data_IF_787433984464
#
_entry.id   IF_787433984464
#
_cell.length_a   1.000
_cell.length_b   1.000
_cell.length_c   1.000
_cell.angle_alpha   90.00
_cell.angle_beta   90.00
_cell.angle_gamma   90.00
#
_symmetry.space_group_name_H-M   'P 1'
#
loop_
_entity.id
_entity.type
_entity.pdbx_description
1 polymer ?
#
# COMPACT_ATOMS: atom_id res chain seq x y z
N UNK A 1 -35.61 30.04 -7.02
CA UNK A 1 -34.68 28.49 -6.98
C UNK A 1 -34.02 29.01 -5.99
N UNK A 2 -34.92 28.26 -4.80
CA UNK A 2 -33.93 28.46 -3.64
C UNK A 2 -33.10 27.37 -2.86
N UNK A 3 -31.94 27.86 -2.69
CA UNK A 3 -30.88 27.04 -1.92
C UNK A 3 -31.04 26.50 -0.87
N UNK A 4 -31.11 25.41 -0.54
CA UNK A 4 -30.95 25.04 0.57
C UNK A 4 -29.67 24.76 1.66
N UNK A 5 -29.38 25.85 2.26
CA UNK A 5 -28.03 25.31 3.37
C UNK A 5 -28.40 24.01 3.99
N UNK A 6 -27.76 23.54 4.11
CA UNK A 6 -27.47 21.81 4.71
C UNK A 6 -26.82 22.44 5.79
N UNK A 7 -27.41 22.65 7.00
CA UNK A 7 -26.66 22.53 8.94
C UNK A 7 -25.27 21.73 8.62
N UNK A 8 -23.78 22.53 8.87
CA UNK A 8 -22.79 21.71 9.80
C UNK A 8 -23.25 21.45 10.95
N UNK A 9 -23.10 19.70 11.56
CA UNK A 9 -23.14 19.53 12.18
C UNK A 9 -22.26 19.71 13.55
N UNK A 10 -22.11 20.67 14.54
CA UNK A 10 -21.21 21.07 15.47
C UNK A 10 -21.14 19.91 16.63
N UNK A 11 -20.03 19.13 17.19
CA UNK A 11 -20.44 17.75 18.50
C UNK A 11 -20.06 18.75 19.37
N UNK A 12 -20.86 19.27 20.24
CA UNK A 12 -20.51 19.99 21.60
C UNK A 12 -19.84 19.18 22.55
N UNK A 13 -19.33 19.58 23.50
CA UNK A 13 -18.19 18.96 24.64
C UNK A 13 -18.79 19.43 25.82
N UNK A 14 -18.85 17.70 26.55
CA UNK A 14 -18.58 17.83 27.90
C UNK A 14 -18.61 15.95 28.27
N UNK A 15 -17.60 15.76 28.97
CA UNK A 15 -17.45 16.32 30.58
C UNK A 15 -15.90 16.22 30.96
N UNK A 16 -15.87 17.37 31.85
CA UNK A 16 -14.84 17.74 32.43
C UNK A 16 -15.00 16.76 33.51
N UNK A 17 -13.37 15.58 33.74
CA UNK A 17 -13.52 15.29 35.44
C UNK A 17 -11.76 15.80 35.81
N UNK A 18 -11.81 16.50 36.68
CA UNK A 18 -10.62 17.06 37.80
C UNK A 18 -10.10 15.78 38.70
N UNK A 19 -9.19 16.21 38.00
CA UNK A 19 -7.92 14.73 39.39
C UNK A 19 -6.89 15.42 39.84
N UNK A 20 -6.57 15.67 40.94
CA UNK A 20 -5.59 16.60 41.48
C UNK A 20 -4.38 16.23 41.36
N UNK A 21 -3.68 17.52 41.36
CA UNK A 21 -2.33 17.65 41.50
C UNK A 21 -1.37 16.62 42.04
N UNK A 22 -0.36 15.88 41.34
CA UNK A 22 0.53 15.23 42.46
C UNK A 22 1.88 15.60 41.52
N UNK A 23 3.19 16.49 42.40
CA UNK A 23 4.52 16.66 41.63
C UNK A 23 5.27 15.47 41.72
N UNK A 24 5.56 15.17 40.71
CA UNK A 24 6.73 14.10 40.71
C UNK A 24 7.17 14.49 38.59
N UNK A 25 8.52 14.99 38.60
CA UNK A 25 8.93 15.79 37.56
C UNK A 25 9.88 14.05 37.29
N UNK A 26 9.41 13.55 36.34
CA UNK A 26 10.05 12.86 35.43
C UNK A 26 9.83 13.12 33.71
N UNK A 27 10.56 13.77 33.21
CA UNK A 27 10.71 14.34 32.00
C UNK A 27 10.13 13.23 30.97
N UNK A 28 9.20 13.02 30.91
CA UNK A 28 8.80 12.20 29.43
C UNK A 28 7.86 13.07 28.47
N UNK A 29 8.55 13.96 27.92
CA UNK A 29 7.80 15.33 26.91
C UNK A 29 7.14 14.17 25.48
N UNK A 30 5.80 14.25 26.03
CA UNK A 30 4.70 13.35 25.22
C UNK A 30 4.79 14.22 23.88
N UNK A 31 5.69 13.63 23.41
CA UNK A 31 6.05 14.20 21.83
C UNK A 31 4.33 14.64 21.19
N UNK A 32 3.90 15.78 21.05
CA UNK A 32 2.71 16.12 20.71
C UNK A 32 2.02 15.21 19.45
N UNK A 33 1.36 14.53 19.49
CA UNK A 33 0.59 13.71 18.95
C UNK A 33 0.28 14.97 17.24
N UNK A 34 0.69 14.75 16.86
CA UNK A 34 0.71 15.22 15.21
C UNK A 34 -1.25 15.36 15.10
N UNK A 35 -1.62 16.46 14.72
CA UNK A 35 -3.33 16.41 14.40
C UNK A 35 -3.36 15.60 13.30
N UNK A 36 -4.22 14.96 13.37
CA UNK A 36 -4.70 14.21 11.59
C UNK A 36 -5.26 15.30 10.99
N UNK A 37 -4.79 15.52 9.36
CA UNK A 37 -5.61 16.51 8.73
C UNK A 37 -7.00 15.70 8.62
N UNK A 38 -7.94 16.48 8.69
CA UNK A 38 -9.48 16.26 8.40
C UNK A 38 -9.52 15.94 6.87
N UNK A 39 -10.06 15.19 6.38
CA UNK A 39 -10.73 14.48 4.76
C UNK A 39 -11.32 15.31 4.37
N UNK A 40 -11.66 15.87 3.63
CA UNK A 40 -12.78 16.45 2.92
C UNK A 40 -12.99 15.17 2.32
N UNK A 41 -14.60 14.84 2.69
CA UNK A 41 -15.33 13.68 1.63
C UNK A 41 -16.15 14.38 0.44
N UNK A 42 -16.08 13.60 -0.54
CA UNK A 42 -17.09 14.40 -1.44
C UNK A 42 -18.09 13.22 -2.16
N UNK A 43 -19.25 13.40 -2.50
CA UNK A 43 -19.87 12.60 -2.41
C UNK A 43 -19.95 12.52 -4.18
N UNK A 44 -19.32 11.22 -4.66
CA UNK A 44 -19.44 10.46 -6.03
C UNK A 44 -20.85 10.03 -6.61
N UNK A 45 -21.30 9.14 -6.38
CA UNK A 45 -22.42 8.18 -6.99
C UNK A 45 -23.17 7.73 -6.22
N UNK A 46 -24.25 7.45 -6.69
CA UNK A 46 -25.38 6.43 -5.43
C UNK A 46 -26.21 5.80 -6.48
N UNK A 47 -25.76 4.22 -5.70
CA UNK A 47 -26.64 3.21 -6.80
C UNK A 47 -27.85 2.73 -5.92
N UNK A 48 -27.95 2.00 -6.55
CA UNK A 48 -29.87 1.45 -6.05
C UNK A 48 -29.91 -0.06 -5.44
N UNK A 49 -28.54 -0.27 -5.85
CA UNK A 49 -28.17 -1.69 -5.44
C UNK A 49 -26.27 -2.09 -5.34
N UNK A 50 -26.14 -2.86 -3.99
CA UNK A 50 -25.18 -2.71 -3.90
C UNK A 50 -24.23 -3.51 -4.35
N UNK A 51 -24.62 -4.49 -5.00
CA UNK A 51 -23.69 -5.41 -6.39
C UNK A 51 -23.03 -4.42 -7.33
N UNK A 52 -23.78 -3.47 -8.00
CA UNK A 52 -23.21 -2.40 -8.54
C UNK A 52 -22.25 -1.39 -7.90
N UNK A 53 -22.62 -1.38 -7.20
CA UNK A 53 -22.11 0.13 -6.05
C UNK A 53 -20.08 -0.62 -5.69
N UNK A 54 -20.12 -1.92 -5.42
CA UNK A 54 -19.35 -2.91 -4.99
C UNK A 54 -17.93 -3.24 -6.74
N UNK A 55 -19.71 -3.57 -7.55
CA UNK A 55 -18.96 -3.77 -9.03
C UNK A 55 -17.86 -2.53 -9.81
N UNK A 56 -18.28 -1.19 -9.05
CA UNK A 56 -17.60 -0.28 -9.66
C UNK A 56 -16.30 -0.04 -9.36
N UNK A 57 -16.40 -0.50 -8.06
CA UNK A 57 -15.08 -0.37 -7.39
C UNK A 57 -13.51 -1.04 -7.22
N UNK A 58 -14.35 -2.48 -7.17
CA UNK A 58 -13.42 -3.69 -6.77
C UNK A 58 -12.25 -3.60 -7.51
N UNK A 59 -12.14 -3.54 -8.74
CA UNK A 59 -11.05 -3.45 -9.31
C UNK A 59 -9.80 -2.80 -8.61
N UNK A 60 -10.02 -1.41 -8.33
CA UNK A 60 -8.90 -0.61 -7.73
C UNK A 60 -8.72 -0.48 -6.43
N UNK A 61 -9.80 -1.12 -5.51
CA UNK A 61 -9.96 -0.49 -3.92
C UNK A 61 -9.79 -2.06 -3.51
N UNK A 62 -9.48 -1.52 -2.33
CA UNK A 62 -9.69 -3.18 -1.43
C UNK A 62 -10.32 -2.43 -0.10
N UNK A 63 -11.13 -3.37 0.98
CA UNK A 63 -11.84 -2.88 1.85
C UNK A 63 -10.85 -2.80 3.22
N UNK A 64 -10.92 -1.87 4.19
CA UNK A 64 -10.35 -1.53 4.95
C UNK A 64 -10.52 -1.93 6.26
N UNK A 65 -11.68 -1.06 6.21
CA UNK A 65 -12.81 -1.39 7.91
C UNK A 65 -13.99 -1.11 7.21
N UNK A 66 -14.60 -1.29 8.71
CA UNK A 66 -16.61 -1.20 8.72
C UNK A 66 -17.14 -0.64 9.79
N UNK A 67 -17.69 0.63 9.82
CA UNK A 67 -18.28 1.33 10.75
C UNK A 67 -19.56 1.27 10.39
N UNK A 68 -20.25 1.50 11.88
CA UNK A 68 -22.00 1.59 11.77
C UNK A 68 -22.19 2.65 12.52
N UNK A 69 -23.19 3.41 11.55
CA UNK A 69 -23.32 5.14 12.27
C UNK A 69 -25.17 4.76 11.92
N UNK A 70 -25.47 5.48 12.66
CA UNK A 70 -27.46 5.65 12.38
C UNK A 70 -27.48 5.63 11.18
N UNK A 71 -26.83 6.25 10.48
CA UNK A 71 -26.83 6.74 8.42
C UNK A 71 -26.82 5.12 8.34
N UNK A 72 -26.87 4.37 8.77
CA UNK A 72 -26.01 2.95 8.26
C UNK A 72 -24.80 2.63 8.28
N UNK A 73 -24.43 1.08 7.40
CA UNK A 73 -22.97 0.65 7.49
C UNK A 73 -22.11 1.65 6.76
N UNK A 74 -21.40 1.65 6.64
CA UNK A 74 -19.72 2.55 6.24
C UNK A 74 -18.73 1.64 5.73
N UNK A 75 -18.70 1.26 4.99
CA UNK A 75 -17.27 0.64 4.32
C UNK A 75 -16.33 1.21 4.00
N UNK A 76 -15.63 1.24 4.51
CA UNK A 76 -13.85 2.31 4.25
C UNK A 76 -13.11 1.32 3.03
N UNK A 77 -12.56 1.64 2.54
CA UNK A 77 -12.07 1.21 0.91
C UNK A 77 -10.55 1.83 0.70
N UNK A 78 -9.19 1.02 0.69
CA UNK A 78 -7.93 1.77 -0.02
C UNK A 78 -7.54 1.06 -1.29
N UNK A 79 -6.19 2.27 -2.04
CA UNK A 79 -6.05 2.10 -3.03
C UNK A 79 -5.54 0.74 -3.13
N UNK A 80 -5.20 -0.25 -3.95
CA UNK A 80 -4.72 -1.65 -4.54
C UNK A 80 -2.82 -1.25 -4.36
N UNK A 81 -3.03 -0.69 -4.88
CA UNK A 81 -1.44 -0.18 -5.54
C UNK A 81 -0.56 0.24 -4.39
N UNK A 82 -1.03 0.51 -3.26
CA UNK A 82 -0.40 1.02 -2.01
C UNK A 82 -0.11 0.01 -0.90
N UNK A 83 -0.24 -1.46 -1.73
CA UNK A 83 -0.65 -2.26 -0.40
C UNK A 83 0.61 -2.66 0.11
N UNK A 84 1.43 -2.26 -1.09
CA UNK A 84 3.05 -3.06 -0.47
C UNK A 84 4.15 -2.44 0.73
N UNK A 85 4.31 -2.34 1.87
CA UNK A 85 4.77 -1.91 3.17
C UNK A 85 5.52 -0.25 2.45
N UNK A 86 4.92 0.68 2.81
CA UNK A 86 4.97 1.65 2.37
C UNK A 86 4.45 2.57 2.51
N UNK A 87 4.01 3.90 2.00
CA UNK A 87 3.35 5.30 2.10
C UNK A 87 1.86 4.97 1.41
N UNK A 88 0.73 5.39 2.44
CA UNK A 88 -0.26 4.62 1.44
C UNK A 88 -0.98 5.76 0.77
N UNK A 89 -1.22 5.57 -0.04
CA UNK A 89 -2.08 6.10 -1.23
C UNK A 89 -3.04 7.33 0.15
N UNK A 90 -2.70 8.78 -0.52
CA UNK A 90 -3.48 9.27 0.46
C UNK A 90 -5.50 9.16 0.05
N UNK A 91 -5.91 9.01 -1.16
CA UNK A 91 -6.82 8.50 -1.43
C UNK A 91 -7.74 7.91 -1.22
N UNK A 92 -8.55 7.56 -0.39
CA UNK A 92 -9.76 7.09 0.19
C UNK A 92 -11.03 7.22 -0.28
N UNK A 93 -11.85 6.04 -0.44
CA UNK A 93 -13.28 6.14 -0.61
C UNK A 93 -14.12 5.02 0.21
N UNK A 94 -15.27 5.37 1.10
CA UNK A 94 -16.03 4.54 1.28
C UNK A 94 -17.75 4.08 0.58
N UNK A 95 -18.03 3.27 0.83
CA UNK A 95 -19.53 3.01 0.45
C UNK A 95 -20.26 3.26 1.85
N UNK A 96 -21.37 4.14 1.71
CA UNK A 96 -22.46 4.36 2.65
C UNK A 96 -23.94 3.37 2.22
N UNK A 97 -23.94 1.75 2.40
CA UNK A 97 -25.12 1.45 2.71
C UNK A 97 -26.18 2.09 3.75
N UNK A 98 -27.30 2.66 3.17
CA UNK A 98 -28.38 3.52 3.94
C UNK A 98 -29.08 2.75 4.90
N UNK A 99 -29.37 3.19 5.99
CA UNK A 99 -30.18 2.37 6.80
C UNK A 99 -31.81 2.50 6.79
N UNK A 100 -32.20 2.96 6.25
CA UNK A 100 -33.58 3.80 5.84
C UNK A 100 -33.80 2.89 3.96
N UNK A 101 -32.49 2.45 3.43
CA UNK A 101 -32.85 2.37 1.67
C UNK A 101 -31.91 1.67 1.54
N UNK A 102 -32.63 1.02 0.39
CA UNK A 102 -31.12 -0.01 -0.18
C UNK A 102 -30.09 0.28 -0.74
N UNK A 103 -30.36 1.82 -1.06
CA UNK A 103 -29.13 2.32 -1.99
C UNK A 103 -27.71 2.78 -1.08
N UNK A 104 -27.09 2.63 -1.71
CA UNK A 104 -25.56 2.63 -1.72
C UNK A 104 -24.97 4.29 -1.99
N UNK A 105 -24.55 4.98 -1.23
CA UNK A 105 -23.39 6.26 -1.99
C UNK A 105 -22.35 6.02 -2.24
N UNK A 106 -21.77 5.96 -2.74
CA UNK A 106 -19.90 6.37 -2.79
C UNK A 106 -19.22 7.54 -2.53
N UNK A 107 -18.44 7.94 -1.94
CA UNK A 107 -17.63 8.63 -1.20
C UNK A 107 -16.54 9.01 -1.29
N UNK A 108 -15.89 10.04 -1.96
CA UNK A 108 -14.23 9.97 -2.08
C UNK A 108 -13.57 10.83 -1.52
N UNK A 109 -11.98 10.78 -0.57
CA UNK A 109 -11.68 12.20 -1.01
C UNK A 109 -11.34 13.19 -1.72
N UNK A 110 -11.02 14.18 -1.22
CA UNK A 110 -10.46 15.04 -2.70
C UNK A 110 -9.08 14.77 -3.78
N UNK A 111 -8.21 14.18 -2.52
CA UNK A 111 -6.55 13.79 -2.53
C UNK A 111 -6.46 13.17 -3.97
N UNK A 112 -5.71 13.43 -4.62
CA UNK A 112 -5.13 12.95 -6.31
C UNK A 112 -4.28 11.27 -5.66
N UNK A 113 -4.42 10.76 -6.35
CA UNK A 113 -3.59 9.44 -6.03
C UNK A 113 -2.26 9.76 -6.04
N UNK A 114 -2.18 9.98 -4.95
CA UNK A 114 -0.14 9.76 -4.39
C UNK A 114 0.82 8.54 -4.36
N UNK A 115 0.62 7.26 -5.58
CA UNK A 115 1.45 6.21 -5.64
C UNK A 115 1.80 6.39 -6.44
N UNK A 116 3.79 6.66 -6.67
CA UNK A 116 5.14 6.38 -7.58
C UNK A 116 4.39 5.14 -8.40
N UNK A 117 4.69 5.56 -9.81
CA UNK A 117 4.32 4.74 -10.36
C UNK A 117 5.09 3.24 -10.29
N UNK A 118 4.69 2.16 -10.49
CA UNK A 118 5.40 0.81 -10.05
C UNK A 118 6.71 0.44 -10.37
N UNK A 119 7.25 0.74 -8.72
CA UNK A 119 9.08 0.49 -9.02
C UNK A 119 9.15 -1.00 -9.74
N UNK A 120 9.78 -1.47 -10.91
CA UNK A 120 9.56 -2.32 -11.77
C UNK A 120 10.56 -3.05 -10.89
N UNK A 121 10.00 -4.57 -10.49
CA UNK A 121 10.76 -5.27 -9.19
C UNK A 121 11.18 -6.52 -9.95
N UNK A 122 10.52 -6.99 -11.20
CA UNK A 122 10.92 -7.88 -12.16
C UNK A 122 12.35 -7.33 -13.00
N UNK A 123 13.21 -8.24 -13.35
CA UNK A 123 14.13 -8.11 -13.86
C UNK A 123 13.40 -8.17 -15.80
N UNK A 124 13.73 -7.43 -16.10
CA UNK A 124 13.30 -7.97 -17.93
C UNK A 124 13.61 -9.34 -18.54
N UNK A 125 13.16 -9.76 -19.39
CA UNK A 125 13.69 -11.38 -19.62
C UNK A 125 14.54 -11.32 -20.91
N UNK A 126 14.79 -10.15 -21.48
CA UNK A 126 15.52 -10.23 -22.32
C UNK A 126 16.78 -9.87 -21.60
N UNK A 127 17.26 -9.27 -20.25
CA UNK A 127 17.74 -8.76 -19.14
C UNK A 127 18.37 -10.21 -18.72
N UNK A 128 17.68 -10.43 -18.12
CA UNK A 128 17.60 -12.01 -17.59
C UNK A 128 18.84 -12.79 -18.46
N UNK A 129 18.12 -13.67 -20.14
CA UNK A 129 19.28 -14.10 -20.95
C UNK A 129 20.75 -13.48 -20.96
N UNK A 130 20.98 -11.95 -20.94
CA UNK A 130 21.82 -11.23 -21.19
C UNK A 130 22.89 -11.82 -19.84
N UNK A 131 22.71 -12.21 -18.26
CA UNK A 131 22.76 -11.88 -17.45
C UNK A 131 23.42 -13.25 -17.29
N UNK A 132 22.55 -14.49 -17.60
CA UNK A 132 22.84 -15.93 -18.13
C UNK A 132 24.05 -16.22 -18.92
N UNK A 133 24.20 -15.42 -19.91
CA UNK A 133 25.31 -15.19 -21.35
C UNK A 133 26.33 -14.99 -20.38
N UNK A 134 26.29 -14.03 -20.02
CA UNK A 134 27.32 -13.46 -19.08
C UNK A 134 28.27 -14.01 -17.92
N UNK A 135 27.51 -14.89 -17.21
CA UNK A 135 27.30 -15.43 -16.02
C UNK A 135 28.04 -16.78 -16.46
N UNK A 136 27.54 -17.76 -17.34
CA UNK A 136 28.16 -18.72 -18.56
C UNK A 136 29.66 -18.47 -19.09
N UNK A 137 29.83 -17.19 -19.42
CA UNK A 137 31.15 -16.94 -20.01
C UNK A 137 32.30 -16.43 -18.88
N UNK A 138 31.97 -16.75 -17.57
CA UNK A 138 33.09 -16.90 -16.25
C UNK A 138 32.54 -15.36 -15.40
N UNK A 139 31.88 -14.45 -16.06
CA UNK A 139 31.90 -13.37 -15.02
C UNK A 139 30.47 -13.69 -14.04
N UNK A 140 31.44 -13.53 -12.83
CA UNK A 140 30.39 -14.61 -12.40
C UNK A 140 29.92 -13.20 -10.77
N UNK A 141 30.86 -11.95 -10.55
CA UNK A 141 30.45 -11.11 -9.72
C UNK A 141 29.42 -10.05 -10.38
N UNK A 142 27.97 -9.78 -9.36
CA UNK A 142 27.22 -8.79 -10.10
C UNK A 142 27.87 -7.32 -10.40
N UNK A 143 28.55 -7.12 -9.45
CA UNK A 143 29.57 -5.39 -10.08
C UNK A 143 29.81 -5.93 -11.34
N UNK A 144 30.42 -6.93 -11.98
CA UNK A 144 31.28 -6.80 -13.07
C UNK A 144 29.87 -7.46 -14.46
N UNK A 145 28.94 -7.93 -13.65
CA UNK A 145 27.47 -8.11 -14.52
C UNK A 145 26.90 -6.92 -14.86
N UNK A 146 26.87 -6.00 -13.98
CA UNK A 146 26.28 -4.36 -14.17
C UNK A 146 26.93 -3.54 -14.85
N UNK A 147 28.49 -3.74 -14.82
CA UNK A 147 29.57 -3.12 -16.09
C UNK A 147 29.15 -3.59 -17.20
N UNK A 148 29.11 -4.66 -17.86
CA UNK A 148 29.07 -5.56 -19.18
C UNK A 148 27.58 -5.16 -19.22
N UNK A 149 26.89 -5.01 -18.33
CA UNK A 149 25.27 -5.14 -19.07
C UNK A 149 25.28 -3.32 -19.53
N UNK A 150 25.27 -2.67 -19.04
CA UNK A 150 26.06 -1.08 -19.48
C UNK A 150 26.84 -1.31 -20.46
N UNK A 151 27.94 -1.62 -20.47
CA UNK A 151 28.74 -1.45 -22.19
C UNK A 151 27.55 -2.09 -23.13
N UNK A 152 26.64 -2.83 -23.16
CA UNK A 152 25.83 -3.64 -23.84
C UNK A 152 24.81 -3.01 -23.98
N UNK A 153 24.27 -1.49 -23.17
CA UNK A 153 23.29 -0.62 -23.55
C UNK A 153 22.44 -1.23 -23.17
N UNK A 154 22.11 -2.42 -22.49
CA UNK A 154 20.57 -2.93 -21.80
C UNK A 154 20.19 -1.98 -20.28
N UNK A 155 18.72 -2.09 -20.17
CA UNK A 155 18.47 -1.73 -19.06
C UNK A 155 18.67 -2.09 -17.79
N UNK A 156 19.57 -1.34 -16.94
CA UNK A 156 20.26 -1.71 -15.74
C UNK A 156 19.44 -2.03 -14.54
N UNK A 157 19.40 -3.38 -14.20
CA UNK A 157 18.54 -3.98 -13.04
C UNK A 157 19.37 -3.51 -11.91
N UNK A 158 18.58 -3.22 -10.83
CA UNK A 158 19.10 -2.92 -9.30
C UNK A 158 20.15 -3.90 -9.09
N UNK A 159 21.38 -3.82 -8.47
CA UNK A 159 22.20 -4.57 -7.47
C UNK A 159 21.38 -5.35 -6.67
N UNK A 160 20.48 -5.63 -6.05
CA UNK A 160 19.63 -6.05 -5.13
C UNK A 160 18.79 -6.84 -6.24
N UNK A 161 18.48 -6.80 -7.04
CA UNK A 161 17.80 -7.47 -8.25
C UNK A 161 18.73 -8.21 -8.98
N UNK A 162 19.65 -7.95 -9.04
CA UNK A 162 20.82 -8.73 -9.94
C UNK A 162 21.20 -10.25 -8.92
N UNK A 163 21.81 -10.12 -7.67
CA UNK A 163 21.89 -10.39 -6.76
C UNK A 163 20.68 -11.63 -6.39
N UNK A 164 19.78 -11.34 -6.24
CA UNK A 164 18.80 -12.22 -6.23
C UNK A 164 18.61 -13.23 -6.57
N UNK A 165 18.41 -12.59 -8.32
CA UNK A 165 18.46 -13.52 -9.11
C UNK A 165 19.55 -14.61 -9.61
N UNK A 166 20.55 -13.75 -9.11
CA UNK A 166 22.04 -15.01 -9.37
C UNK A 166 21.81 -15.92 -7.99
N UNK A 167 21.40 -15.86 -6.74
CA UNK A 167 21.07 -17.18 -5.69
C UNK A 167 20.15 -17.63 -6.21
N UNK A 168 19.41 -17.60 -7.18
CA UNK A 168 18.29 -18.37 -7.60
C UNK A 168 19.42 -19.18 -8.44
N UNK A 169 19.53 -18.43 -9.78
CA UNK A 169 19.95 -19.28 -11.00
C UNK A 169 21.63 -20.36 -10.10
N UNK A 170 22.05 -20.11 -9.47
CA UNK A 170 23.05 -20.61 -8.63
C UNK A 170 22.38 -22.35 -7.97
N UNK A 171 21.84 -21.66 -7.32
CA UNK A 171 20.82 -22.87 -6.90
C UNK A 171 20.12 -23.83 -7.76
N UNK A 172 19.57 -23.27 -8.76
CA UNK A 172 19.37 -24.12 -9.61
C UNK A 172 20.11 -24.93 -10.61
N UNK A 173 21.04 -24.11 -10.59
CA UNK A 173 22.34 -24.64 -11.58
C UNK A 173 23.23 -25.86 -11.22
N UNK A 174 23.19 -25.46 -9.69
CA UNK A 174 24.58 -25.96 -8.82
C UNK A 174 23.53 -26.80 -7.65
N UNK A 175 22.44 -26.82 -7.28
CA UNK A 175 22.04 -27.23 -6.40
C UNK A 175 22.17 -26.35 -4.94
N UNK A 176 21.83 -26.77 -3.79
CA UNK A 176 22.09 -26.10 -2.64
C UNK A 176 23.06 -26.06 -1.85
N UNK A 177 23.51 -25.20 -1.32
CA UNK A 177 24.99 -24.59 -1.33
C UNK A 177 25.21 -25.16 0.46
N UNK A 178 23.79 -25.60 1.07
CA UNK A 178 23.52 -26.05 2.10
C UNK A 178 23.48 -27.81 2.04
N UNK A 179 24.56 -28.45 2.50
CA UNK A 179 24.67 -30.03 2.50
C UNK A 179 24.56 -30.30 3.98
N UNK A 180 23.50 -31.62 4.16
CA UNK A 180 23.59 -32.13 5.66
C UNK A 180 24.78 -33.05 5.92
N UNK A 181 25.34 -32.95 7.10
CA UNK A 181 26.02 -34.12 7.41
C UNK A 181 25.75 -35.25 7.33
N UNK A 182 24.26 -35.58 7.62
CA UNK A 182 24.08 -36.87 6.89
C UNK A 182 23.33 -37.75 5.43
N UNK A 183 24.21 -36.18 4.39
CA UNK A 183 24.21 -36.57 3.38
C UNK A 183 25.65 -36.95 2.86
N UNK A 184 26.24 -36.76 3.40
CA UNK A 184 28.04 -37.28 3.22
C UNK A 184 28.39 -38.46 3.87
N UNK A 185 27.69 -39.27 4.54
CA UNK A 185 27.89 -40.70 5.11
C UNK A 185 27.64 -41.84 4.55
N UNK A 186 27.06 -41.59 3.00
CA UNK A 186 26.81 -42.39 2.10
C UNK A 186 27.74 -43.34 1.02
#
# INVERSE_FOLDING_TARGET
MEVVQVAQYESDKSDEELVEENDGINGNERVPKKEKLKKCWIKENTFDNAGEAEASIKDKWSKHYTNHTEKGRMVYYRCKKAKLRGSQCTLSIYLLYHAETDKVTIYKTEAEHDHHVDKVRCIDENVKKCIEELFNDGIMKPKEIIRALQARKVKIPTYTQLNNYLVHYKKKKYGSHKISLGELEQ
#
